data_IF_330007611505
#
_entry.id   IF_330007611505
#
_cell.length_a   1.000
_cell.length_b   1.000
_cell.length_c   1.000
_cell.angle_alpha   90.00
_cell.angle_beta   90.00
_cell.angle_gamma   90.00
#
_symmetry.space_group_name_H-M   'P 1'
#
loop_
_entity.id
_entity.type
_entity.pdbx_description
1 polymer ?
#
# COMPACT_ATOMS: atom_id res chain seq x y z
N UNK A 1 12.32 -6.72 20.16
CA UNK A 1 11.68 -7.48 19.42
C UNK A 1 10.88 -8.22 20.33
N UNK A 2 9.55 -8.52 19.51
CA UNK A 2 8.43 -9.30 20.36
C UNK A 2 8.68 -10.65 19.79
N UNK A 3 7.57 -11.20 20.53
CA UNK A 3 7.24 -12.99 19.85
C UNK A 3 7.16 -13.02 18.43
N UNK A 4 7.84 -13.76 17.78
CA UNK A 4 7.54 -14.33 16.82
C UNK A 4 6.73 -15.20 16.66
N UNK A 5 5.30 -15.40 15.70
CA UNK A 5 4.53 -16.48 15.40
C UNK A 5 4.20 -16.30 14.10
N UNK A 6 3.96 -17.65 13.92
CA UNK A 6 3.69 -17.86 12.04
C UNK A 6 1.90 -18.24 12.02
N UNK A 7 1.55 -17.66 10.52
CA UNK A 7 0.04 -17.57 10.13
C UNK A 7 0.30 -17.93 8.67
N UNK A 8 -1.57 -18.65 8.31
CA UNK A 8 -1.42 -18.30 6.98
C UNK A 8 -1.39 -16.88 6.19
N UNK A 9 -0.87 -16.88 5.48
CA UNK A 9 -0.93 -15.05 4.22
C UNK A 9 -0.78 -16.12 2.77
N UNK A 10 -1.85 -15.04 2.10
CA UNK A 10 -1.75 -15.35 0.41
C UNK A 10 -1.56 -17.16 0.12
N UNK A 11 -2.04 -17.83 1.30
CA UNK A 11 -1.76 -19.39 1.13
C UNK A 11 -0.68 -19.92 1.37
N UNK A 12 0.22 -18.94 1.87
CA UNK A 12 1.44 -19.58 2.15
C UNK A 12 1.99 -19.06 3.82
N UNK A 13 2.76 -20.42 4.73
CA UNK A 13 2.87 -20.07 6.15
C UNK A 13 4.37 -18.57 5.95
N UNK A 14 3.85 -17.99 7.07
CA UNK A 14 4.58 -16.49 7.01
C UNK A 14 5.47 -16.14 8.47
N UNK A 15 6.23 -15.84 8.56
CA UNK A 15 6.76 -15.30 10.17
C UNK A 15 6.37 -14.31 10.21
N UNK A 16 6.24 -13.43 11.77
CA UNK A 16 6.07 -11.94 11.61
C UNK A 16 6.03 -12.40 13.30
N UNK A 17 6.70 -10.75 13.43
CA UNK A 17 6.47 -10.72 14.95
C UNK A 17 5.16 -9.82 15.62
N UNK A 18 4.38 -10.85 16.85
CA UNK A 18 3.28 -10.77 16.97
C UNK A 18 2.91 -9.28 17.56
N UNK A 19 3.46 -8.28 17.62
CA UNK A 19 2.67 -7.10 17.44
C UNK A 19 2.66 -6.20 16.75
N UNK A 20 3.37 -6.87 15.72
CA UNK A 20 3.26 -6.11 14.04
C UNK A 20 2.25 -7.01 13.09
N UNK A 21 1.57 -7.77 13.63
CA UNK A 21 0.83 -8.65 12.96
C UNK A 21 -0.34 -7.70 12.39
N UNK A 22 -0.77 -7.43 11.35
CA UNK A 22 -1.86 -6.47 10.54
C UNK A 22 -1.45 -5.36 10.46
N UNK A 23 -0.38 -4.36 11.38
CA UNK A 23 -0.64 -3.20 11.95
C UNK A 23 0.30 -2.45 10.19
N UNK A 24 0.60 -2.92 9.49
CA UNK A 24 1.01 -2.64 7.97
C UNK A 24 0.10 -1.09 7.62
N UNK A 25 -1.46 -1.88 7.73
CA UNK A 25 -2.70 -0.36 7.34
C UNK A 25 -2.19 0.58 8.34
N UNK A 26 -2.13 0.43 9.87
CA UNK A 26 -1.60 1.89 10.31
C UNK A 26 -0.79 2.44 10.33
N UNK A 27 0.32 1.48 9.51
CA UNK A 27 1.72 2.53 9.27
C UNK A 27 1.89 2.97 7.80
N UNK A 28 1.38 2.64 6.81
CA UNK A 28 1.52 2.27 5.46
C UNK A 28 1.31 3.79 4.81
N UNK A 29 2.09 4.54 4.49
CA UNK A 29 1.27 6.05 3.61
C UNK A 29 0.46 5.60 2.73
N UNK A 30 0.72 4.47 1.83
CA UNK A 30 -0.43 3.91 0.91
C UNK A 30 -2.04 3.90 0.83
N UNK A 31 -1.69 2.78 2.28
CA UNK A 31 -3.39 2.98 3.66
C UNK A 31 -3.98 4.03 3.64
N UNK A 32 -3.02 5.18 3.49
CA UNK A 32 -4.12 6.53 3.58
C UNK A 32 -3.53 7.52 2.59
N UNK A 33 -3.16 7.19 1.57
CA UNK A 33 -2.86 7.96 0.15
C UNK A 33 -4.43 8.06 -0.80
N UNK A 34 -5.39 9.03 -0.83
CA UNK A 34 -5.97 9.41 -1.55
C UNK A 34 -5.82 8.65 -2.82
N UNK A 35 -4.77 8.08 -3.73
CA UNK A 35 -4.46 7.74 -4.64
C UNK A 35 -4.37 6.33 -4.70
N UNK A 36 -4.48 5.65 -3.44
CA UNK A 36 -4.47 4.21 -3.15
C UNK A 36 -5.99 3.62 -3.33
N UNK A 37 -6.33 3.08 -4.48
CA UNK A 37 -7.48 2.54 -5.07
C UNK A 37 -7.90 1.04 -5.30
N UNK A 38 -7.72 -0.21 -3.42
CA UNK A 38 -7.37 -1.69 -4.42
C UNK A 38 -8.64 -2.05 -4.49
N UNK A 39 -7.96 -3.31 -5.76
CA UNK A 39 -8.63 -3.41 -7.01
C UNK A 39 -8.99 -3.17 -8.14
N UNK A 40 -8.95 -1.39 -8.27
CA UNK A 40 -8.85 -0.36 -9.01
C UNK A 40 -7.62 0.02 -9.82
N UNK A 41 -6.95 -1.00 -10.38
CA UNK A 41 -5.73 -1.23 -11.03
C UNK A 41 -5.65 0.24 -12.01
N UNK A 42 -6.63 0.39 -12.88
CA UNK A 42 -6.69 1.45 -14.17
C UNK A 42 -6.57 2.91 -12.87
N UNK A 43 -6.96 3.24 -12.13
CA UNK A 43 -7.18 4.13 -11.63
C UNK A 43 -6.46 4.54 -10.02
N UNK A 44 -6.11 3.63 -9.60
CA UNK A 44 -4.73 3.48 -8.56
C UNK A 44 -3.66 3.89 -8.52
N UNK A 45 -2.75 4.34 -7.81
CA UNK A 45 -1.71 4.77 -7.99
C UNK A 45 -0.27 3.85 -8.17
N UNK A 46 0.29 3.83 -9.33
CA UNK A 46 0.83 3.20 -9.96
C UNK A 46 2.19 2.19 -8.81
N UNK A 47 2.71 3.03 -7.64
CA UNK A 47 3.72 2.76 -7.05
C UNK A 47 3.05 1.94 -5.82
N UNK A 48 2.12 2.28 -5.76
CA UNK A 48 0.93 1.21 -4.77
C UNK A 48 0.80 0.01 -5.30
N UNK A 49 0.31 0.05 -6.76
CA UNK A 49 -0.16 -1.77 -7.60
C UNK A 49 0.92 -1.90 -7.32
N UNK A 50 2.32 -1.74 -7.78
CA UNK A 50 3.31 -2.41 -8.22
C UNK A 50 4.16 -3.29 -6.46
N UNK A 51 3.85 -2.26 -5.29
CA UNK A 51 4.26 -2.86 -4.20
C UNK A 51 3.18 -3.90 -3.32
N UNK A 52 1.90 -3.66 -3.73
CA UNK A 52 0.90 -4.96 -3.73
C UNK A 52 0.82 -6.11 -4.24
N UNK A 53 1.42 -5.99 -5.64
CA UNK A 53 1.62 -7.35 -6.89
C UNK A 53 3.23 -7.26 -5.67
N UNK A 54 3.47 -7.04 -5.24
CA UNK A 54 4.91 -7.51 -5.09
C UNK A 54 4.23 -8.41 -3.37
N UNK A 55 3.68 -7.96 -2.35
CA UNK A 55 3.11 -8.35 -1.39
C UNK A 55 2.57 -9.39 -1.73
N UNK A 56 1.39 -9.88 -2.79
CA UNK A 56 0.73 -10.60 -2.97
C UNK A 56 1.81 -11.76 -3.61
N UNK A 57 2.33 -11.37 -4.73
CA UNK A 57 3.19 -12.55 -5.16
C UNK A 57 4.36 -13.42 -4.49
N UNK A 58 4.60 -12.48 -3.06
CA UNK A 58 5.80 -12.79 -2.27
C UNK A 58 5.34 -13.49 -0.94
N UNK A 59 4.28 -13.03 -0.70
CA UNK A 59 3.42 -13.18 0.43
C UNK A 59 4.28 -12.55 1.62
N UNK A 60 4.52 -11.15 1.03
CA UNK A 60 4.99 -10.01 2.08
C UNK A 60 4.54 -8.90 2.30
N UNK A 61 4.30 -8.50 3.50
CA UNK A 61 3.68 -7.25 4.23
C UNK A 61 5.08 -6.50 4.35
N UNK A 62 4.76 -5.10 3.20
CA UNK A 62 5.85 -3.69 3.08
C UNK A 62 5.45 -2.73 3.30
N UNK A 63 5.11 -2.24 4.39
CA UNK A 63 4.59 -0.84 5.01
C UNK A 63 5.25 0.39 3.99
N UNK A 64 4.90 1.44 3.46
CA UNK A 64 5.83 2.74 2.67
C UNK A 64 5.38 3.33 3.72
N UNK A 65 6.95 3.66 4.29
CA UNK A 65 6.76 5.22 5.21
C UNK A 65 7.09 6.53 4.39
N UNK A 66 7.90 6.49 3.32
CA UNK A 66 8.44 7.63 2.48
C UNK A 66 7.70 7.54 0.91
N UNK A 67 6.80 8.48 0.38
CA UNK A 67 6.48 8.60 -0.28
C UNK A 67 6.39 9.85 -1.06
N UNK A 68 7.08 10.09 -2.39
CA UNK A 68 7.26 11.31 -2.80
C UNK A 68 5.91 12.01 -3.36
N UNK A 69 4.95 11.09 -3.45
CA UNK A 69 3.37 11.43 -4.54
C UNK A 69 2.23 11.03 -3.33
N UNK A 70 2.30 10.90 -1.99
CA UNK A 70 1.74 10.89 -1.18
C UNK A 70 0.64 11.77 -1.21
N UNK A 71 -1.01 12.19 -0.65
CA UNK A 71 -1.59 12.49 -0.55
C UNK A 71 -2.63 12.29 0.12
N UNK A 72 -3.18 13.24 1.70
CA UNK A 72 -3.45 12.75 2.71
C UNK A 72 -5.16 13.01 2.78
N UNK A 73 -6.02 13.60 1.26
CA UNK A 73 -6.95 14.10 1.17
C UNK A 73 -7.72 13.11 0.38
N UNK A 74 -9.04 12.63 0.78
CA UNK A 74 -9.89 12.05 0.23
C UNK A 74 -11.05 13.18 -0.73
N UNK A 75 -11.14 14.19 0.28
CA UNK A 75 -12.14 15.13 -0.43
C UNK A 75 -11.74 16.23 -1.20
N UNK A 76 -10.61 16.56 -1.43
CA UNK A 76 -10.38 17.88 -2.46
C UNK A 76 -10.05 17.34 -3.87
N UNK A 77 -9.74 15.76 -4.07
CA UNK A 77 -9.22 15.88 -5.31
C UNK A 77 -10.66 14.99 -6.58
N UNK A 78 -12.50 15.06 -6.15
CA UNK A 78 -13.22 15.38 -7.54
C UNK A 78 -13.25 15.99 -7.85
N UNK A 79 -12.71 17.63 -7.93
CA UNK A 79 -12.74 18.64 -8.76
C UNK A 79 -11.61 18.49 -10.26
N UNK A 80 -10.68 17.77 -9.69
CA UNK A 80 -9.11 17.35 -10.55
C UNK A 80 -9.18 16.03 -11.33
N UNK A 81 -10.01 15.57 -11.50
CA UNK A 81 -10.23 14.39 -12.28
C UNK A 81 -10.39 14.44 -13.62
N UNK A 82 -9.57 15.55 -14.52
CA UNK A 82 -9.80 16.09 -15.71
C UNK A 82 -8.51 15.11 -16.65
N UNK A 83 -7.57 14.95 -16.32
CA UNK A 83 -6.46 14.19 -16.56
C UNK A 83 -5.55 13.62 -16.03
N UNK A 84 -5.67 12.18 -17.23
CA UNK A 84 -4.45 10.80 -16.84
C UNK A 84 -2.90 11.39 -16.02
N UNK A 85 -3.09 11.51 -15.13
CA UNK A 85 -1.61 12.03 -13.92
C UNK A 85 -0.45 10.91 -14.76
N UNK A 86 0.03 11.25 -15.46
CA UNK A 86 1.28 10.66 -15.74
C UNK A 86 2.22 11.27 -14.50
N UNK A 87 3.12 10.08 -13.97
CA UNK A 87 4.05 10.25 -13.09
C UNK A 87 5.43 11.75 -13.59
N UNK A 88 5.32 12.60 -12.64
CA UNK A 88 6.12 13.79 -13.11
C UNK A 88 7.63 13.32 -13.34
N UNK A 89 8.23 13.46 -15.38
CA UNK A 89 9.47 13.25 -15.23
C UNK A 89 10.40 14.08 -14.10
N UNK A 90 11.23 13.83 -13.55
CA UNK A 90 12.37 14.08 -12.69
C UNK A 90 12.74 15.96 -13.72
#
# INVERSE_FOLDING_TARGET
>A
MGKIIHYKHHGLMVAVDEGLKGKHWEHCLCARCAWFVPNDDANSCPTANELFAFCVDNCMVTPVYECPYFQEEKDAVLETRKTPRTIPPD
#
